data_IF_952871572166
#
_entry.id   IF_952871572166
#
_cell.length_a   1.000
_cell.length_b   1.000
_cell.length_c   1.000
_cell.angle_alpha   90.00
_cell.angle_beta   90.00
_cell.angle_gamma   90.00
#
_symmetry.space_group_name_H-M   'P 1'
#
loop_
_entity.id
_entity.type
_entity.pdbx_description
1 polymer ?
#
# COMPACT_ATOMS: atom_id res chain seq x y z
N UNK A 1 42.75 -5.92 32.54
CA UNK A 1 41.17 -6.06 32.65
C UNK A 1 41.13 -5.40 31.38
N UNK A 2 40.82 -6.25 30.22
CA UNK A 2 40.64 -5.31 28.93
C UNK A 2 39.34 -5.60 28.64
N UNK A 3 38.38 -3.96 28.30
CA UNK A 3 37.44 -3.97 27.79
C UNK A 3 37.07 -4.42 26.29
N UNK A 4 36.77 -5.74 25.65
CA UNK A 4 36.60 -5.88 24.46
C UNK A 4 34.97 -4.60 24.25
N UNK A 5 35.41 -3.68 23.33
CA UNK A 5 34.50 -2.47 22.91
C UNK A 5 33.75 -3.71 21.98
N UNK A 6 32.85 -4.19 22.05
CA UNK A 6 31.91 -5.07 20.63
C UNK A 6 31.67 -3.68 19.76
N UNK A 7 32.64 -3.51 18.87
CA UNK A 7 31.89 -2.65 17.83
C UNK A 7 30.60 -3.35 17.29
N UNK A 8 28.92 -2.73 17.38
CA UNK A 8 27.95 -3.06 16.89
C UNK A 8 28.14 -2.61 15.96
N UNK A 9 28.24 -3.37 14.56
CA UNK A 9 28.08 -3.23 13.35
C UNK A 9 27.28 -2.32 12.54
N UNK A 10 26.93 -1.26 12.52
CA UNK A 10 25.82 -0.58 12.04
C UNK A 10 25.14 -1.76 11.05
N UNK A 11 24.50 -2.25 10.93
CA UNK A 11 23.22 -3.35 9.94
C UNK A 11 22.61 -2.64 9.30
N UNK A 12 22.68 -2.28 8.27
CA UNK A 12 21.41 -1.63 7.34
C UNK A 12 20.08 -1.91 7.96
N UNK A 13 19.29 -1.60 8.43
CA UNK A 13 18.29 -1.78 8.53
C UNK A 13 16.97 -1.86 7.62
N UNK A 14 16.30 -2.98 7.67
CA UNK A 14 15.77 -3.53 6.51
C UNK A 14 14.59 -2.72 6.68
N UNK A 15 13.97 -2.01 5.19
CA UNK A 15 13.42 -0.77 4.80
C UNK A 15 11.55 -1.59 4.51
N UNK A 16 10.87 -1.13 5.25
CA UNK A 16 9.64 -1.52 4.94
C UNK A 16 8.62 -0.14 4.83
N UNK A 17 8.23 -0.70 3.26
CA UNK A 17 6.76 0.42 3.28
C UNK A 17 5.35 -0.07 3.12
N UNK A 18 4.53 0.52 3.82
CA UNK A 18 3.33 0.39 4.30
C UNK A 18 2.44 1.42 3.57
N UNK A 19 1.76 0.38 2.47
CA UNK A 19 0.84 1.34 1.14
C UNK A 19 -0.60 0.86 1.79
N UNK A 20 -1.69 2.24 2.45
CA UNK A 20 -2.82 1.62 3.22
C UNK A 20 -3.38 2.89 2.86
N UNK A 21 -4.96 2.43 2.39
CA UNK A 21 -6.21 3.18 2.35
C UNK A 21 -6.15 4.23 3.17
N UNK A 22 -6.03 3.00 4.63
CA UNK A 22 -6.63 4.19 5.70
C UNK A 22 -5.33 4.27 7.27
N UNK A 23 -5.50 4.92 8.30
CA UNK A 23 -4.60 4.63 9.07
C UNK A 23 -5.42 5.85 10.34
N UNK A 24 -5.47 4.88 11.58
CA UNK A 24 -5.58 6.21 12.67
C UNK A 24 -4.47 6.59 13.08
N UNK A 25 -4.74 8.39 13.58
CA UNK A 25 -6.05 8.81 14.21
C UNK A 25 -6.33 9.56 12.90
N UNK A 26 -5.76 9.22 11.49
CA UNK A 26 -5.94 10.51 10.07
C UNK A 26 -7.30 10.24 9.76
N UNK A 27 -7.76 8.55 9.74
CA UNK A 27 -9.22 8.10 9.20
C UNK A 27 -10.17 7.17 10.50
N UNK A 28 -11.56 7.18 10.53
CA UNK A 28 -12.49 6.33 11.10
C UNK A 28 -11.75 5.25 11.79
N UNK A 29 -11.83 4.75 12.64
CA UNK A 29 -11.34 3.35 14.04
C UNK A 29 -12.29 2.52 13.25
N UNK A 30 -11.34 1.53 12.32
CA UNK A 30 -11.94 0.37 11.74
C UNK A 30 -10.68 -0.63 11.90
N UNK A 31 -11.38 -2.04 12.39
CA UNK A 31 -10.34 -3.31 12.87
C UNK A 31 -9.34 -3.14 11.49
N UNK A 32 -9.35 -2.43 10.53
CA UNK A 32 -8.19 -2.20 9.30
C UNK A 32 -7.52 -0.86 9.26
N UNK A 33 -8.04 -0.07 9.81
CA UNK A 33 -7.37 1.44 10.05
C UNK A 33 -6.65 0.96 11.78
N UNK A 34 -7.05 0.47 12.48
CA UNK A 34 -6.04 0.30 13.73
C UNK A 34 -4.99 -1.15 13.25
N UNK A 35 -5.33 -1.97 12.08
CA UNK A 35 -4.02 -2.67 11.94
C UNK A 35 -3.34 -1.91 11.08
N UNK A 36 -3.29 -0.62 10.41
CA UNK A 36 -2.61 -0.03 9.23
C UNK A 36 -2.09 0.37 10.20
N UNK A 37 -2.60 1.19 12.04
CA UNK A 37 -1.58 1.96 12.54
C UNK A 37 -0.96 1.23 13.45
N UNK A 38 -1.42 0.01 14.08
CA UNK A 38 -0.22 -0.94 15.38
C UNK A 38 0.67 -1.64 14.51
N UNK A 39 0.50 -2.27 13.23
CA UNK A 39 1.72 -3.34 12.18
C UNK A 39 2.62 -2.53 11.92
N UNK A 40 2.98 -1.37 11.66
CA UNK A 40 3.50 -0.23 11.24
C UNK A 40 4.82 -0.09 12.45
N UNK A 41 4.00 0.10 13.47
CA UNK A 41 4.73 0.69 14.80
C UNK A 41 5.49 -0.67 15.44
N UNK A 42 4.44 -1.88 15.66
CA UNK A 42 4.95 -3.04 16.17
C UNK A 42 6.30 -3.80 15.04
N UNK A 43 6.56 -3.40 13.90
CA UNK A 43 7.66 -3.45 13.57
C UNK A 43 8.90 -2.41 13.37
N UNK A 44 8.94 -1.18 13.17
CA UNK A 44 9.58 -0.47 13.95
C UNK A 44 10.20 -0.68 15.23
N UNK A 45 9.29 -0.78 16.04
CA UNK A 45 9.89 -1.72 17.23
C UNK A 45 11.07 -2.88 17.21
N UNK A 46 10.26 -3.63 16.54
CA UNK A 46 11.56 -4.69 15.77
C UNK A 46 12.78 -4.07 15.50
N UNK A 47 13.04 -2.66 15.33
CA UNK A 47 14.20 -2.18 14.81
C UNK A 47 14.46 -2.00 13.12
N UNK A 48 13.01 -2.32 12.57
CA UNK A 48 13.03 -1.96 10.86
C UNK A 48 12.78 -0.30 10.66
N UNK A 49 13.30 0.14 9.43
CA UNK A 49 12.81 1.18 9.07
C UNK A 49 11.92 1.17 8.02
N UNK A 50 10.43 2.23 8.54
CA UNK A 50 9.36 2.34 7.85
C UNK A 50 8.88 3.21 7.53
N UNK A 51 7.82 3.56 6.58
CA UNK A 51 7.53 4.51 6.15
C UNK A 51 5.74 4.41 5.58
N UNK A 52 4.81 4.76 6.40
CA UNK A 52 3.19 4.69 5.65
C UNK A 52 3.09 6.03 4.88
N UNK A 53 2.43 5.74 3.53
CA UNK A 53 1.64 6.04 2.54
C UNK A 53 0.10 5.86 2.63
N UNK A 54 -0.82 6.98 2.45
CA UNK A 54 -2.24 6.67 2.15
C UNK A 54 -2.57 7.64 1.13
N UNK A 55 -3.82 7.35 0.80
CA UNK A 55 -4.71 9.06 0.22
C UNK A 55 -5.05 9.70 1.27
N UNK A 56 -4.83 11.08 0.67
CA UNK A 56 -5.46 12.63 1.39
C UNK A 56 -6.99 12.60 1.08
N UNK A 57 -7.39 11.48 1.68
CA UNK A 57 -8.69 11.52 1.28
C UNK A 57 -9.80 12.99 2.11
N UNK A 58 -10.61 13.62 1.80
CA UNK A 58 -11.41 14.56 2.01
C UNK A 58 -11.58 15.25 3.64
N UNK A 59 -12.04 14.26 4.13
CA UNK A 59 -12.58 13.54 5.88
C UNK A 59 -11.08 13.98 6.37
N UNK A 60 -10.12 13.99 6.41
CA UNK A 60 -9.10 14.19 6.76
C UNK A 60 -8.62 15.51 7.08
N UNK A 61 -8.87 15.96 8.82
CA UNK A 61 -9.02 17.49 8.93
C UNK A 61 -6.99 17.73 9.24
N UNK A 62 -6.89 18.50 7.95
CA UNK A 62 -5.34 18.91 7.67
C UNK A 62 -4.73 19.82 8.59
N UNK A 63 -6.09 20.90 9.32
CA UNK A 63 -5.29 21.23 10.56
C UNK A 63 -5.09 20.37 12.01
N UNK A 64 -6.27 20.00 12.24
CA UNK A 64 -6.27 19.39 13.58
C UNK A 64 -5.15 18.02 13.49
N UNK A 65 -4.67 17.44 12.37
CA UNK A 65 -3.45 16.76 12.34
C UNK A 65 -1.92 17.39 11.85
N UNK A 66 -2.03 18.71 11.86
CA UNK A 66 -0.87 19.34 11.26
C UNK A 66 -0.16 18.89 10.11
N UNK A 67 -0.92 18.55 8.83
CA UNK A 67 -0.26 18.17 7.88
C UNK A 67 0.31 19.42 7.09
N UNK A 68 1.39 19.21 6.41
CA UNK A 68 2.56 20.23 5.85
C UNK A 68 2.44 19.44 4.73
N UNK A 69 2.76 20.34 3.66
CA UNK A 69 3.26 19.61 1.81
C UNK A 69 5.05 19.65 2.18
N UNK A 70 5.33 18.31 1.60
CA UNK A 70 6.60 18.15 1.41
C UNK A 70 7.08 18.69 0.17
N UNK A 71 7.17 19.76 -0.49
CA UNK A 71 7.90 20.83 -1.48
C UNK A 71 8.67 20.06 -2.07
N UNK A 72 9.34 19.29 -1.24
CA UNK A 72 10.89 18.70 -2.50
C UNK A 72 10.35 17.75 -3.33
N UNK A 73 9.38 16.97 -2.24
CA UNK A 73 8.43 15.81 -3.14
C UNK A 73 7.06 15.41 -4.20
N UNK A 74 6.74 16.87 -3.89
CA UNK A 74 5.60 17.62 -4.26
C UNK A 74 6.21 18.30 -5.72
N UNK A 75 5.29 18.75 -6.81
CA UNK A 75 5.11 19.12 -7.98
C UNK A 75 5.70 17.56 -9.16
N UNK A 76 5.74 16.50 -8.75
CA UNK A 76 5.62 15.94 -10.38
C UNK A 76 4.29 15.70 -10.76
N UNK A 77 4.21 15.63 -12.44
CA UNK A 77 2.92 15.44 -13.04
C UNK A 77 3.14 13.54 -12.89
N UNK A 78 1.77 13.25 -12.91
CA UNK A 78 1.61 12.18 -13.48
C UNK A 78 0.59 12.07 -14.56
N UNK A 79 1.37 10.94 -14.95
CA UNK A 79 -0.04 11.08 -16.53
C UNK A 79 -0.93 9.94 -16.32
N UNK A 80 -2.35 10.26 -16.16
CA UNK A 80 -3.76 9.47 -15.83
C UNK A 80 -4.50 9.66 -17.02
N UNK A 81 -5.01 8.62 -17.77
CA UNK A 81 -5.77 8.89 -19.08
C UNK A 81 -5.32 10.12 -19.26
N UNK A 82 -4.38 9.81 -20.16
CA UNK A 82 -3.94 11.06 -20.51
C UNK A 82 -3.84 12.67 -20.45
N UNK A 83 -3.92 12.64 -18.97
CA UNK A 83 -3.81 14.31 -18.54
C UNK A 83 -2.92 13.75 -17.42
N UNK A 84 -2.50 15.72 -17.05
CA UNK A 84 -1.58 15.57 -16.23
C UNK A 84 -2.11 16.13 -15.21
N UNK A 85 -1.63 15.25 -13.96
CA UNK A 85 -2.12 15.56 -12.49
C UNK A 85 -0.95 15.82 -11.14
N UNK A 86 -0.89 16.58 -11.01
CA UNK A 86 0.54 16.94 -9.98
C UNK A 86 0.36 16.04 -9.15
N UNK A 87 1.53 15.74 -8.52
CA UNK A 87 1.22 14.89 -7.47
C UNK A 87 2.01 15.64 -6.06
N UNK A 88 0.77 15.82 -5.60
CA UNK A 88 1.26 16.68 -3.79
C UNK A 88 1.32 15.40 -2.84
N UNK A 89 2.83 15.97 -1.84
CA UNK A 89 2.60 14.48 -0.91
C UNK A 89 2.94 15.82 0.88
N UNK A 90 1.90 15.06 1.49
CA UNK A 90 1.72 15.53 2.73
C UNK A 90 2.31 15.03 3.64
N UNK A 91 2.96 15.54 4.87
CA UNK A 91 3.32 14.22 6.05
C UNK A 91 2.04 14.69 6.90
N UNK A 92 2.04 13.76 8.29
CA UNK A 92 1.39 14.12 9.29
C UNK A 92 2.42 13.24 10.43
N UNK A 93 2.52 13.20 11.79
CA UNK A 93 2.81 12.41 12.31
C UNK A 93 1.97 12.08 13.39
N UNK A 94 2.17 10.99 13.88
CA UNK A 94 1.70 10.04 14.98
C UNK A 94 2.84 10.04 16.21
N UNK A 95 2.46 10.58 16.88
CA UNK A 95 3.43 10.98 18.10
C UNK A 95 4.14 9.83 19.03
N UNK A 96 3.00 9.29 19.53
CA UNK A 96 2.96 8.19 20.67
C UNK A 96 3.54 7.15 19.87
N UNK A 97 3.71 7.33 18.74
CA UNK A 97 4.35 6.18 17.52
C UNK A 97 5.36 6.02 16.59
N UNK A 98 5.98 7.51 16.61
CA UNK A 98 6.81 8.16 16.32
C UNK A 98 7.03 7.82 15.00
N UNK A 99 5.66 7.09 14.27
CA UNK A 99 5.51 7.39 13.33
C UNK A 99 5.67 8.52 12.23
N UNK A 100 5.67 8.53 10.75
CA UNK A 100 5.47 9.66 9.85
C UNK A 100 4.75 8.94 8.90
N UNK A 101 3.75 9.62 8.47
CA UNK A 101 2.79 8.82 7.27
C UNK A 101 2.25 10.06 6.38
N UNK A 102 2.99 9.34 5.08
CA UNK A 102 2.77 10.24 3.89
C UNK A 102 1.63 10.03 3.53
N UNK A 103 0.89 11.29 2.79
CA UNK A 103 -0.16 11.59 2.08
C UNK A 103 -0.05 11.58 0.91
N UNK A 104 -0.63 10.84 -0.02
CA UNK A 104 -0.79 11.10 -1.49
C UNK A 104 -1.55 12.38 -1.67
N UNK A 105 -1.31 12.91 -2.44
CA UNK A 105 -2.60 14.02 -2.35
C UNK A 105 -2.95 14.23 -4.11
N UNK A 106 -3.81 14.80 -4.78
CA UNK A 106 -4.22 15.58 -5.78
C UNK A 106 -5.09 16.30 -5.69
N UNK A 107 -5.14 17.90 -6.02
CA UNK A 107 -6.73 18.27 -5.81
C UNK A 107 -7.80 17.62 -6.35
N UNK A 108 -7.93 17.40 -7.40
CA UNK A 108 -9.14 17.20 -8.36
C UNK A 108 -9.64 15.27 -7.61
N UNK A 109 -8.21 14.66 -7.36
CA UNK A 109 -8.68 13.05 -6.87
C UNK A 109 -9.04 13.15 -5.85
N UNK A 110 -8.82 13.92 -4.75
CA UNK A 110 -8.70 13.85 -3.11
C UNK A 110 -8.99 14.81 -2.35
N UNK A 111 -9.27 16.13 -2.68
CA UNK A 111 -9.95 17.31 -2.27
C UNK A 111 -11.41 17.35 -3.19
N UNK A 112 -11.49 17.10 -4.04
CA UNK A 112 -12.92 17.14 -5.00
C UNK A 112 -13.71 16.04 -4.82
N UNK A 113 -13.63 14.88 -4.76
CA UNK A 113 -14.64 13.28 -4.50
C UNK A 113 -14.84 13.30 -3.21
N UNK A 114 -13.87 13.71 -2.41
CA UNK A 114 -14.55 12.92 -0.72
C UNK A 114 -14.25 11.73 -0.53
N UNK A 115 -14.57 10.64 0.09
CA UNK A 115 -14.69 9.50 0.25
C UNK A 115 -14.20 8.85 -0.99
N UNK A 116 -14.42 7.01 -1.03
CA UNK A 116 -14.65 6.20 -1.77
C UNK A 116 -15.71 5.85 -2.57
N UNK A 117 -17.00 6.58 -1.44
CA UNK A 117 -18.33 6.30 -1.70
C UNK A 117 -19.19 6.98 -1.59
N UNK A 118 -20.23 7.23 -2.46
CA UNK A 118 -21.11 8.47 -2.56
C UNK A 118 -21.95 8.56 -1.27
N UNK A 119 -22.85 9.02 -0.49
CA UNK A 119 -23.70 9.75 0.65
C UNK A 119 -25.39 8.18 0.63
N UNK A 120 -24.92 7.22 -0.54
CA UNK A 120 -25.80 6.08 -1.22
C UNK A 120 -25.17 4.76 -1.01
N UNK A 121 -23.77 4.53 -0.46
CA UNK A 121 -22.63 3.51 -0.48
C UNK A 121 -22.29 2.94 -1.81
N UNK A 122 -22.65 4.01 -3.25
CA UNK A 122 -22.32 3.39 -3.93
C UNK A 122 -21.13 4.20 -4.51
N UNK A 123 -19.99 2.98 -5.07
CA UNK A 123 -18.79 3.31 -5.69
C UNK A 123 -18.76 4.47 -6.64
N UNK A 124 -17.68 5.30 -6.17
CA UNK A 124 -17.71 6.64 -7.06
C UNK A 124 -16.99 6.65 -8.29
N UNK A 125 -17.24 6.89 -9.56
CA UNK A 125 -16.79 6.34 -10.78
C UNK A 125 -15.60 6.86 -11.06
N UNK A 126 -14.62 7.94 -10.35
CA UNK A 126 -13.42 8.32 -10.58
C UNK A 126 -12.44 7.23 -9.48
N UNK A 127 -13.32 6.68 -9.01
CA UNK A 127 -12.13 5.53 -8.13
C UNK A 127 -11.36 4.76 -9.30
N UNK A 128 -11.49 4.34 -10.68
CA UNK A 128 -10.59 4.07 -11.16
C UNK A 128 -9.78 4.77 -11.68
N UNK A 129 -9.76 5.98 -12.04
CA UNK A 129 -8.46 6.62 -11.90
C UNK A 129 -7.61 7.70 -10.54
N UNK A 130 -8.50 7.54 -9.49
CA UNK A 130 -7.80 7.71 -8.06
C UNK A 130 -7.01 6.14 -7.83
N UNK A 131 -7.30 5.22 -8.21
CA UNK A 131 -6.81 3.92 -7.53
C UNK A 131 -5.04 3.83 -8.70
N UNK A 132 -5.50 4.24 -9.92
CA UNK A 132 -4.17 4.40 -10.52
C UNK A 132 -3.09 5.18 -10.49
N UNK A 133 -3.55 6.64 -9.67
CA UNK A 133 -2.56 7.69 -9.51
C UNK A 133 -2.45 7.55 -8.41
N UNK A 134 -2.88 6.58 -7.07
CA UNK A 134 -2.82 6.14 -6.04
C UNK A 134 -1.30 5.30 -5.81
N UNK A 135 -1.68 4.26 -6.34
CA UNK A 135 -0.34 2.81 -6.46
C UNK A 135 0.67 3.89 -7.33
N UNK A 136 0.52 4.21 -8.58
CA UNK A 136 1.89 5.35 -8.87
C UNK A 136 2.37 6.04 -8.38
N UNK A 137 1.62 7.17 -7.83
CA UNK A 137 2.01 8.26 -6.68
C UNK A 137 2.91 7.59 -6.01
N UNK A 138 2.42 6.54 -4.90
CA UNK A 138 3.28 6.15 -4.02
C UNK A 138 4.50 5.69 -4.36
N UNK A 139 4.85 4.97 -5.41
CA UNK A 139 5.74 4.01 -5.89
C UNK A 139 7.10 5.69 -6.82
N UNK A 140 6.64 6.58 -7.15
CA UNK A 140 7.14 7.65 -7.76
C UNK A 140 7.53 8.45 -6.56
N UNK A 141 7.06 8.65 -5.18
CA UNK A 141 7.49 9.26 -3.84
C UNK A 141 8.58 8.82 -3.80
N UNK A 142 8.58 7.23 -3.61
CA UNK A 142 9.51 6.70 -2.98
C UNK A 142 10.77 6.19 -3.42
N UNK A 143 10.54 6.96 -4.77
CA UNK A 143 11.81 6.86 -6.20
C UNK A 143 12.44 8.16 -5.53
N UNK A 144 11.61 9.37 -5.33
CA UNK A 144 12.05 11.02 -5.53
C UNK A 144 13.07 10.91 -3.89
N UNK A 145 11.98 10.01 -2.83
CA UNK A 145 12.81 9.73 -1.45
C UNK A 145 14.32 9.48 -1.70
N UNK A 146 14.50 8.57 -2.82
CA UNK A 146 16.16 7.64 -3.17
C UNK A 146 15.77 6.72 -1.66
N UNK A 147 14.34 5.77 -1.39
CA UNK A 147 14.53 5.21 -0.21
C UNK A 147 14.07 4.19 -1.00
N UNK A 148 15.23 3.02 -0.93
CA UNK A 148 14.65 1.94 -1.57
C UNK A 148 13.99 0.94 -0.78
N UNK A 149 12.73 0.27 -0.56
CA UNK A 149 12.63 -0.96 0.51
C UNK A 149 12.74 -2.23 0.00
N UNK A 150 12.56 -3.09 0.83
CA UNK A 150 13.00 -4.51 0.73
C UNK A 150 11.73 -5.19 0.46
N UNK A 151 11.08 -4.63 1.12
CA UNK A 151 9.45 -4.66 1.09
C UNK A 151 8.36 -4.24 1.24
N UNK A 152 7.24 -4.41 0.31
CA UNK A 152 6.15 -3.26 0.46
C UNK A 152 4.69 -4.06 0.68
N UNK A 153 4.45 -3.66 1.77
CA UNK A 153 3.56 -3.91 2.50
C UNK A 153 1.87 -3.24 2.16
N UNK A 154 1.29 -3.61 1.41
CA UNK A 154 0.12 -2.97 0.76
C UNK A 154 -1.24 -3.51 1.30
N UNK A 155 -2.51 -2.90 1.98
CA UNK A 155 -3.72 -3.12 2.31
C UNK A 155 -4.89 -2.34 1.38
N UNK A 156 -6.08 -3.35 1.53
CA UNK A 156 -7.09 -2.92 1.21
C UNK A 156 -7.75 -2.69 -0.34
N UNK A 157 -8.69 -2.98 -0.77
CA UNK A 157 -8.42 -2.64 -2.20
C UNK A 157 -8.03 -1.36 -3.05
N UNK A 158 -8.15 0.05 -2.64
CA UNK A 158 -7.79 1.27 -3.23
C UNK A 158 -5.97 1.22 -2.94
N UNK A 159 -5.29 0.15 -2.34
CA UNK A 159 -4.07 -0.07 -3.00
C UNK A 159 -3.38 -1.31 -4.45
N UNK A 160 -4.78 -1.91 -4.68
CA UNK A 160 -4.93 -3.01 -5.46
C UNK A 160 -3.73 -2.69 -6.45
N UNK A 161 -3.78 -1.92 -7.07
CA UNK A 161 -3.16 -1.67 -8.31
C UNK A 161 -1.50 -1.25 -8.12
N UNK A 162 -0.78 -1.16 -6.76
CA UNK A 162 0.28 -1.20 -5.99
C UNK A 162 1.57 -2.09 -7.15
N UNK A 163 1.02 -3.70 -6.90
CA UNK A 163 1.53 -4.69 -7.38
C UNK A 163 1.61 -5.06 -8.75
N UNK A 164 0.61 -4.29 -9.78
CA UNK A 164 0.75 -4.39 -10.74
C UNK A 164 1.79 -3.27 -11.20
N UNK A 165 1.55 -1.90 -11.10
CA UNK A 165 2.41 -1.01 -11.40
C UNK A 165 4.38 -1.72 -10.94
N UNK A 166 4.15 -2.38 -9.76
CA UNK A 166 5.75 -2.69 -9.23
C UNK A 166 6.28 -3.29 -10.20
N UNK A 167 5.01 -4.47 -10.37
CA UNK A 167 5.42 -6.27 -11.03
C UNK A 167 5.75 -5.93 -12.89
N UNK A 168 5.46 -4.71 -13.25
CA UNK A 168 4.81 -4.69 -14.48
C UNK A 168 5.25 -3.12 -15.19
N UNK A 169 5.11 -2.23 -14.97
CA UNK A 169 5.27 -1.39 -15.12
C UNK A 169 6.78 -0.56 -14.76
N UNK A 170 6.66 -0.55 -13.39
CA UNK A 170 8.38 -0.61 -13.06
C UNK A 170 9.40 -1.92 -12.99
N UNK A 171 9.10 -2.46 -14.20
CA UNK A 171 10.05 -3.67 -13.59
C UNK A 171 11.81 -3.54 -14.27
N UNK A 172 11.68 -2.72 -15.06
CA UNK A 172 12.70 -2.36 -15.94
C UNK A 172 13.43 -1.16 -14.79
N UNK A 173 12.65 -0.67 -13.79
CA UNK A 173 13.42 0.08 -12.83
C UNK A 173 14.03 -0.67 -11.96
N UNK A 174 15.48 -0.43 -11.78
CA UNK A 174 16.01 -0.70 -10.70
C UNK A 174 16.20 -0.77 -9.55
N UNK A 175 15.64 0.53 -9.48
CA UNK A 175 15.40 0.71 -7.96
C UNK A 175 14.48 0.30 -7.13
N UNK A 176 13.22 -0.48 -7.76
CA UNK A 176 13.18 -1.95 -6.97
C UNK A 176 13.12 -3.43 -7.15
N UNK A 177 14.38 -2.93 -8.06
CA UNK A 177 14.82 -4.49 -8.10
C UNK A 177 14.84 -5.06 -6.93
N UNK A 178 14.72 -6.56 -6.42
CA UNK A 178 14.95 -7.42 -5.48
C UNK A 178 13.37 -7.02 -4.29
N UNK A 179 12.64 -5.70 -4.72
CA UNK A 179 11.88 -5.52 -3.79
C UNK A 179 10.33 -6.87 -3.76
N UNK A 180 10.27 -7.25 -2.61
CA UNK A 180 9.18 -8.19 -2.38
C UNK A 180 8.04 -7.62 -1.95
N UNK A 181 6.87 -8.66 -2.16
CA UNK A 181 5.05 -7.61 -1.45
C UNK A 181 4.77 -9.04 -0.95
N UNK A 182 3.82 -7.99 -0.15
CA UNK A 182 2.81 -8.84 0.77
C UNK A 182 1.85 -7.94 0.77
N UNK A 183 0.02 -8.63 0.49
CA UNK A 183 -1.11 -8.03 0.80
C UNK A 183 -1.73 -8.33 1.51
N UNK A 184 -2.15 -7.77 2.46
CA UNK A 184 -3.69 -7.89 3.39
C UNK A 184 -4.72 -7.88 2.50
N UNK A 185 -5.14 -8.91 2.83
CA UNK A 185 -6.61 -9.18 2.26
C UNK A 185 -7.53 -8.53 3.25
N UNK A 186 -8.18 -7.64 3.54
CA UNK A 186 -9.50 -6.87 4.39
C UNK A 186 -11.01 -7.20 3.68
N UNK A 187 -11.66 -6.45 5.00
CA UNK A 187 -12.99 -6.99 5.15
C UNK A 187 -13.49 -5.61 4.42
N UNK A 188 -13.61 -5.57 3.11
CA UNK A 188 -13.57 -3.88 2.55
C UNK A 188 -14.26 -4.17 1.24
N UNK A 189 -14.73 -5.31 1.01
CA UNK A 189 -15.67 -5.46 -0.07
C UNK A 189 -16.69 -4.12 -0.21
N UNK A 190 -16.27 -3.82 -1.59
CA UNK A 190 -17.61 -2.91 -2.55
C UNK A 190 -18.45 -3.52 -3.44
N UNK A 191 -19.86 -3.02 -3.71
CA UNK A 191 -20.72 -3.83 -4.91
C UNK A 191 -20.15 -2.80 -6.10
N UNK A 192 -20.55 -3.57 -7.63
CA UNK A 192 -20.44 -2.58 -8.39
C UNK A 192 -19.49 -2.53 -8.71
N UNK A 193 -18.95 -2.12 -10.06
CA UNK A 193 -17.62 -2.12 -11.17
C UNK A 193 -17.25 -0.78 -11.20
N UNK A 194 -15.53 -0.89 -11.23
CA UNK A 194 -15.28 0.54 -12.20
C UNK A 194 -15.58 0.73 -13.28
N UNK A 195 -15.79 1.72 -13.92
CA UNK A 195 -16.11 2.10 -15.51
C UNK A 195 -15.16 1.45 -16.50
N UNK A 196 -15.89 0.83 -17.52
CA UNK A 196 -15.21 0.39 -18.70
C UNK A 196 -14.17 0.57 -19.27
N UNK A 197 -13.74 2.01 -18.97
CA UNK A 197 -12.25 2.71 -19.67
C UNK A 197 -10.91 1.86 -19.02
N UNK A 198 -11.74 1.60 -17.42
CA UNK A 198 -9.97 1.37 -16.75
C UNK A 198 -9.12 0.52 -17.63
N UNK A 199 -9.72 -0.34 -18.16
CA UNK A 199 -8.60 -1.18 -19.45
C UNK A 199 -7.86 -0.46 -20.54
N UNK A 200 -8.30 0.66 -20.87
CA UNK A 200 -8.01 1.86 -21.74
C UNK A 200 -6.85 2.36 -21.13
N UNK A 201 -7.10 3.23 -20.27
CA UNK A 201 -6.19 3.57 -19.04
C UNK A 201 -4.93 2.72 -18.50
N UNK A 202 -5.03 2.04 -18.56
CA UNK A 202 -4.34 0.97 -18.26
C UNK A 202 -3.13 0.70 -18.96
N UNK A 203 -3.91 0.48 -20.17
CA UNK A 203 -2.83 0.25 -21.48
C UNK A 203 -2.15 1.62 -21.74
N UNK A 204 -2.90 2.74 -21.74
CA UNK A 204 -2.15 3.74 -22.02
C UNK A 204 -0.54 4.19 -20.96
N UNK A 205 -1.37 3.18 -19.80
CA UNK A 205 0.26 2.94 -18.92
C UNK A 205 1.39 1.84 -19.09
N UNK A 206 1.15 1.36 -20.14
CA UNK A 206 1.69 0.31 -20.55
C UNK A 206 1.81 -0.85 -20.37
N UNK A 207 0.16 -1.42 -20.04
CA UNK A 207 -0.41 -2.82 -19.89
C UNK A 207 -0.49 -3.40 -20.87
N UNK A 208 0.36 -4.84 -21.04
CA UNK A 208 0.16 -5.69 -22.18
C UNK A 208 -1.02 -6.57 -21.84
N UNK A 209 -1.51 -6.95 -23.34
CA UNK A 209 -2.88 -7.87 -23.12
C UNK A 209 -2.70 -9.42 -22.46
N UNK A 210 -1.61 -9.51 -21.98
CA UNK A 210 -1.46 -10.63 -20.46
C UNK A 210 -2.01 -9.47 -19.38
N UNK A 211 -1.68 -8.52 -19.02
CA UNK A 211 -1.90 -8.09 -18.02
C UNK A 211 -3.20 -7.77 -17.96
N UNK A 212 -3.80 -7.19 -19.08
CA UNK A 212 -5.29 -7.10 -18.52
C UNK A 212 -6.19 -8.10 -18.95
N UNK A 213 -5.75 -9.49 -19.07
CA UNK A 213 -6.51 -10.88 -18.84
C UNK A 213 -7.27 -10.28 -17.36
N UNK A 214 -6.16 -10.00 -16.58
CA UNK A 214 -6.69 -10.27 -15.00
C UNK A 214 -7.23 -9.37 -14.73
N UNK A 215 -7.67 -8.19 -15.27
CA UNK A 215 -8.77 -7.10 -14.76
C UNK A 215 -9.96 -7.12 -15.81
N UNK A 216 -10.20 -7.78 -16.38
CA UNK A 216 -11.81 -7.90 -17.36
C UNK A 216 -12.31 -7.86 -16.57
N UNK A 217 -13.92 -6.66 -17.09
CA UNK A 217 -15.06 -6.84 -15.60
C UNK A 217 -14.91 -6.16 -14.20
N UNK A 218 -13.63 -5.25 -13.84
CA UNK A 218 -13.33 -4.69 -12.65
C UNK A 218 -14.41 -4.53 -12.00
N UNK A 219 -14.11 -5.69 -10.44
CA UNK A 219 -15.17 -5.48 -9.64
C UNK A 219 -13.84 -5.41 -8.21
N UNK A 220 -14.66 -5.88 -7.21
CA UNK A 220 -13.61 -5.59 -6.17
C UNK A 220 -12.95 -7.30 -6.29
N UNK A 221 -13.88 -8.35 -6.76
CA UNK A 221 -12.78 -9.68 -6.75
C UNK A 221 -12.01 -9.93 -7.90
N UNK A 222 -12.13 -8.67 -8.73
CA UNK A 222 -11.05 -9.51 -9.77
C UNK A 222 -9.70 -8.20 -9.57
N UNK A 223 -10.00 -7.20 -8.90
CA UNK A 223 -9.25 -6.33 -8.72
C UNK A 223 -8.31 -7.44 -7.87
N UNK A 224 -8.61 -7.73 -6.81
CA UNK A 224 -8.08 -8.32 -5.71
C UNK A 224 -7.35 -9.90 -6.21
N UNK A 225 -8.26 -10.19 -6.74
CA UNK A 225 -7.15 -11.93 -7.49
C UNK A 225 -6.18 -10.85 -8.47
N UNK A 226 -6.25 -9.75 -9.10
CA UNK A 226 -5.34 -10.02 -9.36
C UNK A 226 -4.29 -8.99 -9.07
N UNK A 227 -4.42 -8.54 -7.75
CA UNK A 227 -3.32 -7.93 -6.63
C UNK A 227 -2.88 -9.54 -6.38
N UNK A 228 -3.74 -10.69 -5.53
CA UNK A 228 -2.74 -11.80 -5.55
C UNK A 228 -2.13 -12.50 -5.75
N UNK A 229 -2.45 -12.36 -7.38
CA UNK A 229 -1.75 -12.89 -8.43
C UNK A 229 -0.12 -12.23 -8.63
N UNK A 230 0.10 -10.93 -8.13
CA UNK A 230 1.54 -10.16 -8.29
C UNK A 230 2.08 -9.90 -7.00
N UNK A 231 1.06 -10.38 -6.11
CA UNK A 231 2.10 -10.20 -4.30
C UNK A 231 3.02 -11.88 -4.43
N UNK A 232 3.70 -11.43 -3.36
CA UNK A 232 4.78 -12.66 -2.57
C UNK A 232 4.05 -13.42 -1.85
N UNK A 233 3.60 -12.60 -0.83
CA UNK A 233 2.85 -13.22 0.19
C UNK A 233 1.40 -12.62 0.50
N UNK A 234 0.67 -12.95 1.44
CA UNK A 234 -0.67 -12.90 1.13
C UNK A 234 -0.94 -13.07 2.62
N UNK A 235 -1.88 -12.12 3.99
CA UNK A 235 -1.81 -11.65 5.12
C UNK A 235 -3.04 -11.97 4.99
N UNK A 236 -3.97 -12.43 5.38
CA UNK A 236 -5.89 -12.21 6.01
C UNK A 236 -6.07 -11.57 7.11
N UNK A 237 -6.33 -10.27 7.61
CA UNK A 237 -6.11 -9.53 8.49
C UNK A 237 -7.83 -9.58 9.07
N UNK A 238 -8.55 -10.49 8.68
CA UNK A 238 -9.99 -10.47 9.31
C UNK A 238 -10.23 -11.66 9.18
N UNK A 239 -11.18 -12.32 10.18
CA UNK A 239 -12.20 -13.33 10.09
C UNK A 239 -13.26 -13.00 8.97
N UNK A 240 -13.37 -12.30 8.27
CA UNK A 240 -14.70 -11.44 7.30
C UNK A 240 -14.00 -11.13 6.31
N UNK A 241 -12.66 -11.50 5.76
CA UNK A 241 -12.49 -11.65 4.84
C UNK A 241 -12.79 -12.77 3.43
N UNK A 242 -13.82 -12.51 2.34
CA UNK A 242 -13.65 -13.07 1.54
C UNK A 242 -13.14 -14.30 1.24
N UNK A 243 -13.51 -16.03 1.32
CA UNK A 243 -13.33 -16.75 1.39
C UNK A 243 -12.94 -17.06 0.06
N UNK A 244 -13.70 -16.54 -0.49
CA UNK A 244 -12.97 -16.93 -2.27
C UNK A 244 -11.57 -16.37 -2.52
N UNK A 245 -11.12 -14.98 -1.90
CA UNK A 245 -9.97 -14.66 -2.42
C UNK A 245 -8.82 -15.68 -1.66
N UNK A 246 -9.42 -16.14 -0.15
CA UNK A 246 -8.23 -16.75 0.29
C UNK A 246 -8.14 -18.24 -0.14
N UNK A 247 -8.93 -18.76 -0.56
CA UNK A 247 -9.08 -20.07 -1.68
C UNK A 247 -8.23 -20.00 -2.87
N UNK A 248 -8.44 -18.81 -3.61
CA UNK A 248 -7.56 -18.18 -4.84
C UNK A 248 -6.06 -18.18 -4.64
N UNK A 249 -6.11 -17.72 -3.28
CA UNK A 249 -4.53 -17.00 -2.74
C UNK A 249 -3.47 -18.70 -2.45
N UNK A 250 -4.55 -19.54 -1.58
CA UNK A 250 -4.08 -20.82 -1.50
C UNK A 250 -3.74 -21.77 -3.25
N UNK A 251 -4.63 -21.40 -3.78
CA UNK A 251 -4.44 -22.07 -5.09
C UNK A 251 -3.63 -21.81 -6.00
N UNK A 252 -3.03 -20.59 -5.98
CA UNK A 252 -2.16 -20.13 -6.61
C UNK A 252 -0.80 -20.01 -5.87
N UNK A 253 -0.64 -20.99 -4.88
CA UNK A 253 0.45 -21.33 -4.64
C UNK A 253 1.29 -19.73 -3.46
N UNK A 254 0.79 -19.27 -3.17
CA UNK A 254 0.89 -17.79 -2.06
C UNK A 254 1.38 -17.92 -1.22
N UNK A 255 2.46 -17.52 -0.30
CA UNK A 255 2.89 -17.81 1.06
C UNK A 255 1.15 -17.20 2.11
N UNK A 256 0.69 -17.46 2.39
CA UNK A 256 -0.63 -17.15 2.61
C UNK A 256 -0.66 -17.55 4.45
N UNK A 257 -0.64 -16.44 5.21
CA UNK A 257 -0.83 -16.21 6.54
C UNK A 257 -2.34 -16.24 6.82
N UNK A 258 -3.04 -16.85 7.70
CA UNK A 258 -4.30 -16.99 7.92
C UNK A 258 -4.18 -16.24 9.20
N UNK A 259 -6.02 -15.90 9.12
CA UNK A 259 -5.82 -14.53 10.49
C UNK A 259 -5.73 -15.07 12.40
N UNK A 260 -5.12 -14.41 12.89
CA UNK A 260 -5.36 -14.98 14.87
C UNK A 260 -5.87 -13.67 14.99
N UNK A 261 -6.54 -14.09 16.13
CA UNK A 261 -7.13 -13.09 16.73
C UNK A 261 -6.24 -12.60 17.83
N UNK A 262 -5.16 -12.98 18.29
CA UNK A 262 -4.26 -12.71 18.76
C UNK A 262 -3.11 -11.50 18.07
N UNK A 263 -3.05 -10.63 18.38
CA UNK A 263 -2.88 -9.34 17.86
C UNK A 263 -1.05 -9.45 17.79
N UNK A 264 -0.12 -9.49 18.84
CA UNK A 264 0.96 -9.92 19.37
C UNK A 264 1.22 -11.03 18.43
N UNK A 265 1.03 -11.85 18.27
CA UNK A 265 1.29 -13.18 18.03
C UNK A 265 0.96 -13.21 15.95
N UNK A 266 -0.25 -12.11 15.91
CA UNK A 266 0.01 -12.18 14.83
C UNK A 266 0.98 -11.29 13.85
N UNK A 267 1.30 -10.18 14.49
CA UNK A 267 2.13 -9.43 14.17
C UNK A 267 3.63 -10.42 13.92
N UNK A 268 3.82 -10.63 14.93
CA UNK A 268 4.44 -11.50 15.11
C UNK A 268 5.03 -12.43 14.06
N UNK A 269 4.31 -13.24 13.51
CA UNK A 269 4.07 -14.09 12.54
C UNK A 269 4.41 -13.33 11.08
N UNK A 270 3.63 -12.15 10.81
CA UNK A 270 4.06 -11.21 10.05
C UNK A 270 5.06 -10.88 9.86
N UNK A 271 5.82 -10.57 10.68
CA UNK A 271 7.52 -9.82 10.62
C UNK A 271 8.01 -11.34 10.14
N UNK A 272 7.72 -12.42 10.39
CA UNK A 272 8.42 -13.84 10.29
C UNK A 272 8.32 -14.01 8.99
N UNK A 273 7.38 -13.96 8.12
CA UNK A 273 6.67 -13.73 6.89
C UNK A 273 7.95 -12.71 5.89
N UNK A 274 7.89 -11.60 6.59
CA UNK A 274 9.08 -10.62 5.46
C UNK A 274 10.40 -11.22 5.55
N UNK A 275 10.84 -11.97 7.00
CA UNK A 275 12.26 -12.32 7.07
C UNK A 275 12.35 -13.24 5.76
N UNK A 276 11.20 -14.10 5.51
CA UNK A 276 11.47 -15.40 4.90
C UNK A 276 11.29 -14.81 3.27
N UNK A 277 10.66 -13.86 3.15
CA UNK A 277 10.04 -13.45 1.81
C UNK A 277 11.41 -12.65 1.40
N UNK A 278 12.11 -11.61 2.37
CA UNK A 278 13.55 -11.04 2.01
C UNK A 278 14.95 -11.58 2.35
N UNK A 279 14.61 -13.33 2.91
CA UNK A 279 15.71 -13.63 3.09
C UNK A 279 17.10 -12.68 3.94
N UNK A 280 18.35 -12.66 3.70
CA UNK A 280 19.46 -12.29 4.66
C UNK A 280 18.86 -10.68 4.10
N UNK A 281 18.61 -9.98 3.30
CA UNK A 281 18.62 -8.73 3.05
C UNK A 281 17.56 -7.96 3.62
N UNK A 282 17.12 -8.04 4.39
CA UNK A 282 16.22 -7.36 5.52
C UNK A 282 16.80 -7.56 6.68
N UNK A 283 17.63 -8.78 6.99
CA UNK A 283 18.65 -8.40 8.01
C UNK A 283 19.96 -7.69 8.20
N UNK A 284 20.39 -7.23 7.26
CA UNK A 284 21.43 -6.53 6.64
C UNK A 284 21.02 -4.52 6.46
#
# INVERSE_FOLDING_TARGET
>A
MHICYFATKNMAKGRILYINQGVVPFSEETESTLMNRYLPQFTQELGREIRVFVPRFTDINERKHQLHEVIRLSGMNLIVNNCDHQLIIKVGSIPTARLQVYFIDNDEYFTKFGDTFDSKGKLIPSNDERILFFGRGSLEAVRKLAWQPHLIHFSGWFSGMVPFYLRRINKENAFFSGTRTVLSLEADKFEGKFADELERKMRADGATAKDLRLYQNLDYMTLMKAAITYANGIVVSSPNVDPELVQFAKENKRHVLDYNPDRTEFFTKINKMYESLCGSSINN
#
